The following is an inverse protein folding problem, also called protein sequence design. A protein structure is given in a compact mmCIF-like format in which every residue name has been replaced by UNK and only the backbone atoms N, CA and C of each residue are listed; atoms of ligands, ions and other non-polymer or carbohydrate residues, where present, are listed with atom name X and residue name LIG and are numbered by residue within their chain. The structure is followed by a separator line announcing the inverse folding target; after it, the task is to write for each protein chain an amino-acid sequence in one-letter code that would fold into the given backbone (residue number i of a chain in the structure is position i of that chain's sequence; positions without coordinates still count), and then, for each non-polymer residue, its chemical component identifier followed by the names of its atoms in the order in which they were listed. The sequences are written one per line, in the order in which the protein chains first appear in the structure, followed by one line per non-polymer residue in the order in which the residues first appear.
data_IF_782843749237
#
_entry.id   IF_782843749237
#
_cell.length_a   1.000
_cell.length_b   1.000
_cell.length_c   1.000
_cell.angle_alpha   90.00
_cell.angle_beta   90.00
_cell.angle_gamma   90.00
#
_symmetry.space_group_name_H-M   'P 1'
#
loop_
_entity.id
_entity.type
_entity.pdbx_description
1 polymer ?
#
# COMPACT_ATOMS: atom_id res chain seq x y z
N UNK A 1 -14.20 -6.88 -15.19
CA UNK A 1 -13.07 -7.94 -14.26
C UNK A 1 -12.08 -8.00 -15.54
N UNK A 2 -11.47 -6.98 -15.87
CA UNK A 2 -10.12 -6.54 -16.83
C UNK A 2 -9.08 -7.63 -16.64
N UNK A 3 -8.35 -7.63 -15.08
CA UNK A 3 -7.50 -8.86 -15.30
C UNK A 3 -7.90 -9.49 -13.93
N UNK A 4 -7.51 -10.89 -13.98
CA UNK A 4 -7.43 -12.01 -12.38
C UNK A 4 -5.72 -12.36 -12.63
N UNK A 5 -5.73 -11.77 -11.60
CA UNK A 5 -3.79 -12.75 -10.62
C UNK A 5 -3.63 -13.84 -10.02
N UNK A 6 -3.34 -14.99 -10.82
CA UNK A 6 -3.14 -16.10 -9.69
C UNK A 6 -2.06 -16.02 -8.66
N UNK A 7 -2.39 -16.89 -7.55
CA UNK A 7 -1.24 -16.98 -6.78
C UNK A 7 0.29 -17.22 -7.07
N UNK A 8 0.64 -18.09 -7.98
CA UNK A 8 1.54 -18.34 -8.25
C UNK A 8 1.90 -17.17 -9.11
N UNK A 9 1.68 -16.71 -9.98
CA UNK A 9 2.04 -14.68 -10.64
C UNK A 9 2.41 -14.10 -9.38
N UNK A 10 1.59 -14.12 -8.95
CA UNK A 10 2.15 -12.71 -7.23
C UNK A 10 3.61 -13.56 -6.41
N UNK A 11 3.84 -14.79 -6.46
CA UNK A 11 5.09 -15.26 -6.42
C UNK A 11 6.20 -15.30 -7.02
N UNK A 12 6.11 -15.37 -8.07
CA UNK A 12 7.06 -15.12 -9.26
C UNK A 12 7.15 -13.58 -9.13
N UNK A 13 6.17 -12.64 -9.35
CA UNK A 13 6.42 -11.23 -9.23
C UNK A 13 7.02 -10.44 -7.75
N UNK A 14 6.73 -11.16 -7.15
CA UNK A 14 7.41 -10.93 -5.41
C UNK A 14 9.40 -11.34 -5.49
N UNK A 15 9.17 -12.57 -6.21
CA UNK A 15 10.89 -12.87 -5.95
C UNK A 15 11.67 -12.23 -6.90
N UNK A 16 10.98 -11.47 -8.03
CA UNK A 16 11.81 -10.05 -9.02
C UNK A 16 10.98 -9.25 -8.56
N UNK A 17 10.85 -9.08 -7.49
CA UNK A 17 10.61 -7.43 -6.84
C UNK A 17 11.50 -7.16 -5.94
N UNK A 18 12.09 -8.46 -5.22
CA UNK A 18 13.00 -8.93 -3.82
C UNK A 18 14.42 -8.56 -4.76
N UNK A 19 14.36 -9.23 -5.48
CA UNK A 19 15.81 -9.22 -6.21
C UNK A 19 16.11 -7.81 -7.00
N UNK A 20 15.05 -7.01 -7.50
CA UNK A 20 15.30 -5.71 -7.59
C UNK A 20 15.60 -4.79 -7.05
N UNK A 21 14.76 -4.95 -5.48
CA UNK A 21 15.18 -4.19 -4.59
C UNK A 21 16.73 -4.53 -3.83
N UNK A 22 16.95 -5.77 -4.18
CA UNK A 22 18.28 -6.07 -3.78
C UNK A 22 19.19 -5.43 -4.52
N UNK A 23 19.33 -5.39 -5.55
CA UNK A 23 20.25 -4.87 -6.62
C UNK A 23 20.34 -3.25 -6.59
N UNK A 24 19.57 -2.54 -5.74
CA UNK A 24 19.52 -0.77 -5.55
C UNK A 24 19.37 -0.97 -4.12
N UNK A 25 20.26 -1.72 -3.34
CA UNK A 25 20.38 -1.88 -2.23
C UNK A 25 19.28 -1.68 -0.76
N UNK A 26 18.40 -1.65 -1.75
CA UNK A 26 16.81 -1.44 -0.73
C UNK A 26 16.01 -2.02 0.42
N UNK A 27 17.19 -3.64 0.38
CA UNK A 27 16.45 -4.31 1.68
C UNK A 27 17.65 -5.13 2.33
N UNK A 28 17.43 -5.51 3.21
CA UNK A 28 18.46 -6.51 4.02
C UNK A 28 17.93 -7.18 4.73
N UNK A 29 18.18 -8.17 5.54
CA UNK A 29 18.07 -9.21 6.18
C UNK A 29 18.42 -9.30 7.72
N UNK A 30 17.64 -9.29 8.44
CA UNK A 30 17.78 -9.18 9.77
C UNK A 30 16.68 -9.85 10.52
N UNK A 31 17.45 -10.66 11.89
CA UNK A 31 16.34 -11.55 12.49
C UNK A 31 16.10 -12.60 11.99
N UNK A 32 16.22 -13.17 10.45
CA UNK A 32 15.67 -14.20 9.62
C UNK A 32 14.44 -13.62 8.73
N UNK A 33 14.19 -11.70 8.84
CA UNK A 33 13.08 -11.15 8.34
C UNK A 33 14.05 -10.43 6.74
N UNK A 34 13.16 -10.22 6.12
CA UNK A 34 13.34 -9.03 4.80
C UNK A 34 13.08 -7.54 5.15
N UNK A 35 14.03 -6.59 5.51
CA UNK A 35 13.03 -5.65 5.49
C UNK A 35 13.69 -4.50 4.43
N UNK A 36 13.00 -3.43 4.12
CA UNK A 36 12.67 -2.69 3.44
C UNK A 36 13.72 -1.21 3.94
N UNK A 37 14.51 -0.82 3.71
CA UNK A 37 15.77 0.36 4.15
C UNK A 37 14.80 1.56 4.17
N UNK A 38 13.47 1.46 3.90
CA UNK A 38 12.39 2.57 4.28
C UNK A 38 13.26 4.00 4.94
N UNK A 39 13.72 3.82 5.64
CA UNK A 39 14.15 5.01 6.60
C UNK A 39 14.86 5.84 5.74
N UNK A 40 15.83 5.29 4.98
CA UNK A 40 17.02 5.83 4.04
C UNK A 40 16.51 6.57 3.03
N UNK A 41 15.11 7.12 2.52
CA UNK A 41 14.01 7.34 1.73
C UNK A 41 13.00 8.18 2.02
N UNK A 42 13.02 8.62 3.59
CA UNK A 42 12.67 9.41 4.31
C UNK A 42 10.78 8.98 4.68
N UNK A 43 10.96 7.33 5.42
CA UNK A 43 9.97 7.14 5.73
C UNK A 43 10.62 7.03 7.66
N UNK A 44 9.85 6.89 8.44
CA UNK A 44 9.85 7.00 10.18
C UNK A 44 10.72 5.41 10.37
N UNK A 45 10.55 4.76 9.74
CA UNK A 45 11.35 3.27 10.27
C UNK A 45 11.32 2.21 8.85
N UNK A 46 11.90 1.35 8.64
CA UNK A 46 12.37 0.38 8.04
C UNK A 46 11.33 -0.46 8.67
N UNK A 47 11.16 -1.02 7.19
CA UNK A 47 9.52 -2.11 7.03
C UNK A 47 10.11 -3.32 7.17
N UNK A 48 9.26 -4.17 7.94
CA UNK A 48 9.41 -5.99 7.33
C UNK A 48 8.85 -5.75 6.00
N UNK A 49 9.23 -6.38 4.83
CA UNK A 49 8.31 -6.73 3.94
C UNK A 49 8.24 -8.52 4.02
N UNK A 50 9.41 -9.39 4.10
CA UNK A 50 9.43 -11.07 4.50
C UNK A 50 9.04 -11.06 5.81
N UNK A 51 8.31 -12.44 6.39
CA UNK A 51 8.63 -12.38 7.66
C UNK A 51 9.52 -13.65 8.15
N UNK A 52 9.98 -13.86 9.47
CA UNK A 52 10.45 -15.33 9.44
C UNK A 52 10.25 -16.25 8.95
N UNK A 53 8.98 -16.59 8.84
CA UNK A 53 8.16 -17.68 8.22
C UNK A 53 8.07 -17.50 6.49
N UNK A 54 8.78 -16.81 6.16
CA UNK A 54 9.59 -16.72 4.16
C UNK A 54 8.06 -16.11 3.79
N UNK A 55 6.47 -15.49 4.64
CA UNK A 55 5.50 -14.92 4.13
C UNK A 55 5.53 -13.66 3.54
N UNK A 56 5.28 -13.14 2.86
CA UNK A 56 4.74 -11.43 2.29
C UNK A 56 4.11 -11.12 3.43
N UNK A 57 4.65 -9.42 3.62
CA UNK A 57 3.48 -8.80 4.30
C UNK A 57 2.50 -8.12 3.18
N UNK A 58 1.28 -7.11 3.84
CA UNK A 58 0.82 -6.64 2.57
C UNK A 58 1.56 -5.44 2.25
N UNK A 59 2.41 -4.83 2.86
CA UNK A 59 3.40 -4.28 1.95
C UNK A 59 4.53 -4.80 1.14
N UNK A 60 4.96 -6.37 1.20
CA UNK A 60 4.98 -6.60 -0.20
C UNK A 60 4.10 -7.01 -1.27
N UNK A 61 3.04 -7.35 -0.88
CA UNK A 61 2.00 -7.23 -1.93
C UNK A 61 1.40 -5.83 -2.61
N UNK A 62 1.79 -4.82 -1.78
CA UNK A 62 1.35 -3.24 -2.10
C UNK A 62 2.72 -3.19 -3.21
N UNK A 63 3.91 -3.08 -2.86
CA UNK A 63 5.44 -3.05 -3.32
C UNK A 63 4.79 -3.91 -4.81
N UNK A 64 4.58 -4.70 -4.99
CA UNK A 64 4.41 -5.94 -6.55
C UNK A 64 3.31 -5.53 -7.47
N UNK A 65 2.37 -4.89 -6.44
CA UNK A 65 1.15 -4.25 -7.45
C UNK A 65 1.72 -2.90 -7.63
N UNK A 66 2.67 -1.88 -7.10
CA UNK A 66 3.14 -0.74 -7.55
C UNK A 66 4.09 -0.82 -8.36
N UNK A 67 4.98 -1.80 -8.45
CA UNK A 67 5.64 -2.11 -9.15
C UNK A 67 5.83 -2.10 -10.93
N UNK A 68 4.52 -3.32 -10.52
CA UNK A 68 3.31 -3.75 -12.05
C UNK A 68 2.39 -2.27 -12.56
N UNK A 69 2.24 -1.44 -11.30
CA UNK A 69 1.42 -0.25 -12.45
C UNK A 69 2.95 1.04 -12.95
N UNK A 70 3.72 0.70 -12.24
CA UNK A 70 4.92 2.13 -12.55
C UNK A 70 5.69 1.30 -13.96
N UNK A 71 5.76 0.02 -14.26
CA UNK A 71 6.64 -0.41 -15.33
C UNK A 71 5.36 -0.39 -16.48
N UNK A 72 3.91 -0.19 -16.40
CA UNK A 72 3.26 0.02 -17.84
C UNK A 72 3.53 1.16 -18.67
N UNK A 73 4.47 2.35 -18.12
CA UNK A 73 4.82 3.15 -19.07
C UNK A 73 4.27 4.75 -18.79
N UNK A 74 3.22 4.71 -17.99
CA UNK A 74 2.60 5.84 -17.76
C UNK A 74 3.28 7.06 -16.93
N UNK A 75 2.99 8.41 -16.98
CA UNK A 75 3.58 9.42 -16.38
C UNK A 75 3.60 9.70 -14.93
N UNK A 76 1.87 9.44 -14.71
CA UNK A 76 1.75 9.01 -13.44
C UNK A 76 0.89 7.43 -13.19
N UNK A 77 1.02 7.55 -11.83
CA UNK A 77 -0.02 6.40 -10.98
C UNK A 77 -0.60 7.35 -9.71
N UNK A 78 -1.98 7.52 -10.05
CA UNK A 78 -2.67 8.09 -9.12
C UNK A 78 -3.42 7.40 -7.83
N UNK A 79 -3.11 7.03 -7.04
CA UNK A 79 -3.77 6.55 -5.48
C UNK A 79 -4.91 7.47 -4.80
N UNK A 80 -6.41 7.24 -4.72
CA UNK A 80 -7.27 7.54 -3.54
C UNK A 80 -7.04 7.01 -2.23
N UNK A 81 -6.51 7.13 -1.16
CA UNK A 81 -6.54 6.93 0.14
C UNK A 81 -7.53 7.60 1.40
N UNK A 82 -8.08 6.65 2.28
CA UNK A 82 -8.14 7.60 3.15
C UNK A 82 -7.28 7.94 3.83
N UNK A 83 -7.60 9.13 4.64
CA UNK A 83 -6.22 10.13 5.31
C UNK A 83 -5.39 9.49 6.42
N UNK A 84 -6.61 8.16 7.06
CA UNK A 84 -6.11 7.41 8.04
C UNK A 84 -4.34 6.77 7.26
N UNK A 85 -4.75 7.06 6.12
CA UNK A 85 -3.66 6.20 5.57
C UNK A 85 -2.21 6.58 5.17
N UNK A 86 -2.24 8.01 5.63
CA UNK A 86 -1.26 9.27 5.21
C UNK A 86 0.41 8.46 5.67
N UNK A 87 0.60 7.88 6.85
CA UNK A 87 1.79 7.14 7.69
C UNK A 87 2.11 6.55 6.60
N UNK A 88 1.04 5.61 5.55
CA UNK A 88 1.58 4.82 4.68
C UNK A 88 2.59 5.60 3.33
N UNK A 89 2.49 6.56 3.04
CA UNK A 89 2.81 7.21 2.12
C UNK A 89 4.23 7.04 1.89
N UNK A 90 5.07 7.33 2.98
CA UNK A 90 6.60 7.71 2.79
C UNK A 90 7.27 5.99 2.88
N UNK A 91 6.63 5.15 3.01
CA UNK A 91 7.21 3.54 2.98
C UNK A 91 7.02 2.85 0.78
N UNK A 92 5.74 3.34 0.97
CA UNK A 92 6.06 3.18 -0.71
C UNK A 92 6.13 4.01 -1.52
N UNK A 93 6.87 5.12 -0.84
CA UNK A 93 7.37 6.03 -1.93
C UNK A 93 8.85 5.68 -2.53
N UNK A 94 9.60 5.40 -0.64
CA UNK A 94 10.76 4.93 -0.64
C UNK A 94 10.73 3.19 -1.71
N UNK A 95 10.30 2.54 -1.68
CA UNK A 95 9.79 1.39 -2.09
C UNK A 95 9.95 1.74 -3.73
N UNK A 96 9.28 2.75 -4.07
CA UNK A 96 9.58 3.01 -5.61
C UNK A 96 11.01 3.58 -6.08
N UNK A 97 11.30 4.65 -5.41
CA UNK A 97 13.10 4.52 -5.74
C UNK A 97 13.54 3.89 -5.41
N UNK A 98 13.88 2.90 -4.12
CA UNK A 98 14.33 1.76 -4.84
C UNK A 98 14.49 0.61 -5.55
N UNK A 99 13.36 0.87 -6.28
CA UNK A 99 12.72 0.07 -7.82
C UNK A 99 13.25 1.09 -8.93
N UNK A 100 13.87 1.70 -8.61
CA UNK A 100 14.19 3.09 -9.84
C UNK A 100 13.25 3.40 -10.25
N UNK A 101 12.18 3.95 -9.70
CA UNK A 101 10.92 4.47 -10.29
C UNK A 101 11.43 6.08 -9.71
N UNK A 102 10.83 7.11 -10.37
CA UNK A 102 10.47 8.34 -9.90
C UNK A 102 9.50 8.39 -8.57
N UNK A 103 9.50 8.21 -7.36
CA UNK A 103 8.60 8.46 -6.75
C UNK A 103 7.16 9.71 -6.60
N UNK A 104 7.74 10.47 -7.47
CA UNK A 104 6.64 11.80 -7.74
C UNK A 104 5.84 11.80 -8.98
N UNK A 105 6.06 10.33 -9.37
CA UNK A 105 5.48 9.88 -10.58
C UNK A 105 4.01 8.73 -9.59
N UNK A 106 4.07 8.61 -8.79
CA UNK A 106 3.20 8.11 -7.53
C UNK A 106 2.40 8.91 -6.71
N UNK A 107 1.37 9.31 -7.25
CA UNK A 107 0.74 10.74 -6.43
C UNK A 107 -0.45 10.11 -5.40
N UNK A 108 -0.45 10.41 -4.01
CA UNK A 108 -1.40 10.02 -3.49
C UNK A 108 -2.12 11.23 -2.98
N UNK A 109 -3.97 11.35 -3.43
CA UNK A 109 -4.72 12.05 -2.43
C UNK A 109 -5.69 11.79 -1.49
N UNK A 110 -5.80 12.07 0.05
CA UNK A 110 -6.05 11.74 1.18
C UNK A 110 -7.41 12.12 0.98
N UNK A 111 -8.62 11.27 0.93
CA UNK A 111 -10.17 11.34 0.96
C UNK A 111 -9.95 11.72 2.97
N UNK A 112 -10.31 12.97 2.84
CA UNK A 112 -11.34 12.83 4.37
C UNK A 112 -12.04 12.30 5.09
N UNK A 113 -12.09 11.56 6.16
CA UNK A 113 -13.13 10.68 6.73
C UNK A 113 -14.55 11.76 6.80
N UNK A 114 -15.72 11.35 6.78
CA UNK A 114 -16.91 11.92 6.86
C UNK A 114 -17.71 11.69 7.84
N UNK A 115 -18.36 12.39 8.62
CA UNK A 115 -18.82 11.82 9.86
C UNK A 115 -20.46 11.53 9.51
N UNK A 116 -21.65 11.11 9.57
CA UNK A 116 -22.89 10.79 9.49
C UNK A 116 -23.64 11.83 10.45
N UNK A 117 -24.45 12.49 10.46
CA UNK A 117 -25.25 12.96 11.25
C UNK A 117 -26.75 12.20 10.82
N UNK A 118 -27.71 12.04 12.02
CA UNK A 118 -28.83 11.99 11.86
C UNK A 118 -29.42 12.77 12.96
N UNK A 119 -30.62 13.47 12.36
CA UNK A 119 -31.78 14.84 13.13
C UNK A 119 -30.45 15.85 13.72
N UNK A 120 -29.41 16.25 12.76
CA UNK A 120 -28.53 17.34 13.18
C UNK A 120 -27.38 16.55 14.33
N UNK A 121 -27.74 15.29 14.79
CA UNK A 121 -26.49 14.59 15.83
C UNK A 121 -25.65 13.63 15.21
N UNK A 122 -24.52 13.37 15.67
CA UNK A 122 -23.67 12.83 15.42
C UNK A 122 -23.96 11.03 15.42
N UNK A 123 -24.01 10.83 14.40
CA UNK A 123 -24.56 9.01 14.57
C UNK A 123 -23.11 7.89 14.32
N UNK A 124 -23.28 7.79 15.25
CA UNK A 124 -22.34 6.27 15.76
C UNK A 124 -22.24 4.63 14.72
N UNK A 125 -21.80 4.49 13.78
CA UNK A 125 -22.15 3.52 13.42
C UNK A 125 -21.43 1.99 13.89
N UNK A 126 -22.23 1.18 14.08
CA UNK A 126 -21.63 -0.12 15.00
C UNK A 126 -22.10 -1.27 14.26
N UNK A 127 -21.48 -2.14 13.64
CA UNK A 127 -21.36 -3.80 13.40
C UNK A 127 -22.06 -4.34 14.28
N UNK A 128 -21.81 -4.87 15.65
CA UNK A 128 -21.81 -5.10 16.62
C UNK A 128 -23.51 -5.01 17.08
N UNK A 129 -23.70 -3.43 17.09
CA UNK A 129 -25.45 -3.28 17.52
C UNK A 129 -26.53 -3.49 16.33
N UNK A 130 -25.79 -3.46 15.22
CA UNK A 130 -26.81 -3.61 14.21
C UNK A 130 -27.36 -2.67 13.33
N UNK A 131 -26.37 -1.48 13.79
CA UNK A 131 -26.51 0.06 13.44
C UNK A 131 -25.23 0.33 12.53
N UNK A 132 -25.99 0.53 10.72
CA UNK A 132 -24.78 0.57 9.86
C UNK A 132 -26.04 1.77 8.81
N UNK A 133 -25.47 2.47 8.28
CA UNK A 133 -26.52 3.41 7.27
C UNK A 133 -25.49 2.42 5.53
N UNK A 134 -26.65 2.24 4.95
CA UNK A 134 -26.13 1.57 3.56
C UNK A 134 -25.28 2.54 2.29
N UNK A 135 -24.28 2.42 1.54
CA UNK A 135 -24.65 3.92 0.83
C UNK A 135 -25.67 3.72 0.04
N UNK A 136 -26.65 3.15 -0.40
CA UNK A 136 -27.74 3.38 -0.93
C UNK A 136 -28.73 4.49 0.16
N UNK A 137 -28.88 4.32 1.27
CA UNK A 137 -29.61 5.37 2.29
C UNK A 137 -28.88 6.57 2.63
N UNK A 138 -28.00 6.73 1.63
CA UNK A 138 -27.08 8.42 1.73
C UNK A 138 -27.41 8.99 0.49
N UNK A 139 -27.34 7.81 -0.46
CA UNK A 139 -27.58 8.46 -1.94
C UNK A 139 -29.10 9.10 -2.35
N UNK A 140 -30.25 8.67 -1.59
CA UNK A 140 -31.98 8.75 -1.65
C UNK A 140 -32.18 10.01 -0.87
#
# INVERSE_FOLDING_TARGET
IDSYVSERSYYDALNATLESLKEHKGIYEQEGKIWLASSQKGDEKDRVIIREDGRGTYLAADIVYHKDKMSRGYGKCINIWGADHHGYIPRMKAAMEFLGFDSNNLEIILAQMVSLLKDGEPYKMSKRAGNFILMSDVVD
#
